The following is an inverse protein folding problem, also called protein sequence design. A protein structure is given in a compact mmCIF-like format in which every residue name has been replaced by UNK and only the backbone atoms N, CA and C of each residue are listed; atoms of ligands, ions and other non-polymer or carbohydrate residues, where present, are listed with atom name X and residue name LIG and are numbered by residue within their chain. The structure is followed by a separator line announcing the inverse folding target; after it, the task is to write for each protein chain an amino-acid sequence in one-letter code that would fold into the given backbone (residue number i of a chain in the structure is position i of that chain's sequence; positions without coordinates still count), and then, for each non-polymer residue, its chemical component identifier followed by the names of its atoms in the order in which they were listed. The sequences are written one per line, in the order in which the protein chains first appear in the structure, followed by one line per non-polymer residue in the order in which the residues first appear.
data_IF_755561926357
#
_entry.id   IF_755561926357
#
_cell.length_a   1.000
_cell.length_b   1.000
_cell.length_c   1.000
_cell.angle_alpha   90.00
_cell.angle_beta   90.00
_cell.angle_gamma   90.00
#
_symmetry.space_group_name_H-M   'P 1'
#
loop_
_entity.id
_entity.type
_entity.pdbx_description
1 polymer ?
#
# COMPACT_ATOMS: atom_id res chain seq x y z
N UNK A 1 -12.90 10.37 4.00
CA UNK A 1 -13.33 10.49 5.64
C UNK A 1 -14.99 11.82 5.22
N UNK A 2 -15.91 11.79 6.30
CA UNK A 2 -17.03 12.70 6.67
C UNK A 2 -16.45 13.88 6.55
N UNK A 3 -16.92 15.10 6.54
CA UNK A 3 -17.02 16.31 7.02
C UNK A 3 -16.75 15.80 8.63
N UNK A 4 -15.76 16.35 9.24
CA UNK A 4 -16.04 16.55 10.83
C UNK A 4 -16.54 17.29 11.29
N UNK A 5 -17.54 16.95 12.47
CA UNK A 5 -17.94 17.97 13.03
C UNK A 5 -17.51 19.24 13.19
N UNK A 6 -15.93 19.17 14.06
CA UNK A 6 -15.14 20.27 13.77
C UNK A 6 -13.79 20.12 13.55
N UNK A 7 -12.53 20.96 13.51
CA UNK A 7 -11.40 21.12 13.26
C UNK A 7 -10.25 20.47 14.32
N UNK A 8 -11.18 20.06 15.28
CA UNK A 8 -10.28 19.52 16.86
C UNK A 8 -9.79 17.82 16.16
N UNK A 9 -8.38 17.82 16.28
CA UNK A 9 -7.62 16.38 16.62
C UNK A 9 -8.60 15.48 16.82
N UNK A 10 -9.60 15.62 17.45
CA UNK A 10 -10.61 14.01 18.25
C UNK A 10 -11.27 13.95 16.78
N UNK A 11 -12.05 14.96 16.65
CA UNK A 11 -12.93 14.46 15.22
C UNK A 11 -12.68 14.50 13.98
N UNK A 12 -10.97 15.06 14.04
CA UNK A 12 -10.40 14.12 12.82
C UNK A 12 -10.20 12.99 12.65
N UNK A 13 -10.00 12.35 13.46
CA UNK A 13 -9.14 11.23 14.17
C UNK A 13 -10.75 9.94 14.00
N UNK A 14 -11.37 10.68 14.81
CA UNK A 14 -12.79 9.57 14.67
C UNK A 14 -13.52 9.64 13.63
N UNK A 15 -13.71 10.41 12.57
CA UNK A 15 -13.77 10.49 10.52
C UNK A 15 -12.85 9.49 10.06
N UNK A 16 -11.47 9.70 10.23
CA UNK A 16 -10.56 8.74 9.73
C UNK A 16 -10.51 7.52 9.74
N UNK A 17 -10.96 7.35 11.41
CA UNK A 17 -11.35 5.47 12.23
C UNK A 17 -12.82 5.12 11.76
N UNK A 18 -13.44 5.63 11.39
CA UNK A 18 -14.61 5.45 10.77
C UNK A 18 -14.68 4.96 9.16
N UNK A 19 -14.00 5.50 8.28
CA UNK A 19 -13.48 5.28 7.20
C UNK A 19 -12.76 3.78 6.90
N UNK A 20 -11.72 3.58 8.21
CA UNK A 20 -10.89 2.11 8.30
C UNK A 20 -11.63 1.19 8.66
N UNK A 21 -12.77 1.59 9.64
CA UNK A 21 -13.75 0.74 9.73
C UNK A 21 -14.42 -0.52 8.56
N UNK A 22 -14.79 1.31 7.86
CA UNK A 22 -15.62 0.55 6.45
C UNK A 22 -14.94 0.33 5.40
N UNK A 23 -13.65 -0.13 5.76
CA UNK A 23 -13.24 -1.36 4.57
C UNK A 23 -13.60 -2.29 4.75
N UNK A 24 -13.59 -2.69 3.13
CA UNK A 24 -14.07 -4.08 3.03
C UNK A 24 -13.36 -5.02 3.17
N UNK A 25 -13.92 -6.18 3.96
CA UNK A 25 -12.89 -7.08 4.53
C UNK A 25 -13.29 -8.03 3.17
N UNK A 26 -11.48 -8.53 3.15
CA UNK A 26 -11.57 -9.48 1.95
C UNK A 26 -11.38 -10.94 2.41
N UNK A 27 -11.73 -12.06 1.92
CA UNK A 27 -11.91 -13.39 2.40
C UNK A 27 -10.39 -13.95 1.19
N UNK A 28 -10.05 -15.15 1.96
CA UNK A 28 -8.29 -15.50 1.01
C UNK A 28 -8.35 -15.79 -0.40
N UNK A 29 -9.57 -16.12 -1.26
CA UNK A 29 -9.31 -16.05 -2.45
C UNK A 29 -9.63 -14.66 -3.31
N UNK A 30 -10.36 -13.46 -2.57
CA UNK A 30 -10.50 -12.03 -3.14
C UNK A 30 -9.53 -11.33 -2.60
N UNK A 31 -8.59 -11.80 -1.81
CA UNK A 31 -7.41 -11.28 -1.43
C UNK A 31 -6.29 -11.75 -2.78
N UNK A 32 -6.33 -12.79 -3.40
CA UNK A 32 -5.70 -13.31 -4.36
C UNK A 32 -6.07 -12.95 -5.94
N UNK A 33 -7.23 -12.34 -6.12
CA UNK A 33 -7.72 -11.68 -6.74
C UNK A 33 -7.87 -10.03 -6.92
N UNK A 34 -7.79 -9.37 -5.52
CA UNK A 34 -7.61 -8.15 -5.70
C UNK A 34 -6.06 -7.36 -5.29
N UNK A 35 -5.27 -8.55 -4.76
CA UNK A 35 -3.77 -7.61 -4.41
C UNK A 35 -3.43 -8.81 -5.31
N UNK A 36 -2.26 -8.00 -6.25
CA UNK A 36 -0.52 -8.72 -6.47
C UNK A 36 0.31 -8.14 -5.42
N UNK A 37 1.48 -9.40 -4.91
CA UNK A 37 2.38 -9.01 -3.94
C UNK A 37 3.62 -9.74 -4.81
N UNK A 38 4.95 -8.73 -4.88
CA UNK A 38 5.94 -9.43 -5.54
C UNK A 38 7.97 -8.99 -4.77
N UNK A 39 8.20 -9.88 -5.07
CA UNK A 39 9.84 -9.17 -4.31
C UNK A 39 10.93 -9.14 -5.56
N UNK A 40 11.58 -7.96 -5.48
CA UNK A 40 12.29 -7.56 -6.26
C UNK A 40 13.44 -8.72 -6.89
N UNK A 41 14.05 -8.83 -7.94
CA UNK A 41 15.12 -9.46 -8.58
C UNK A 41 16.39 -8.77 -9.02
N UNK A 42 17.36 -8.99 -9.28
CA UNK A 42 18.72 -8.44 -9.49
C UNK A 42 18.15 -7.89 -10.69
N UNK A 43 19.20 -6.48 -11.08
CA UNK A 43 18.99 -5.78 -12.01
C UNK A 43 20.33 -4.00 -11.94
N UNK A 44 19.92 -3.52 -13.15
CA UNK A 44 20.58 -2.08 -13.12
C UNK A 44 19.48 -1.02 -12.78
N UNK A 45 20.11 -0.46 -11.39
CA UNK A 45 18.91 0.74 -11.22
C UNK A 45 19.99 1.79 -10.87
N UNK A 46 20.03 2.94 -11.16
CA UNK A 46 20.85 3.88 -11.43
C UNK A 46 21.84 3.82 -12.02
N UNK A 47 22.45 2.78 -12.84
CA UNK A 47 23.73 2.73 -13.57
C UNK A 47 24.48 1.36 -12.35
N UNK A 48 23.93 1.12 -11.14
CA UNK A 48 24.66 0.11 -10.47
C UNK A 48 23.77 -0.73 -10.38
N UNK A 49 24.63 -1.85 -10.29
CA UNK A 49 24.15 -3.47 -10.20
C UNK A 49 23.57 -3.34 -8.80
N UNK A 50 22.16 -4.33 -8.58
CA UNK A 50 21.43 -4.32 -7.04
C UNK A 50 21.35 -5.81 -7.29
N UNK A 51 21.57 -6.23 -6.25
CA UNK A 51 21.77 -7.84 -6.21
C UNK A 51 19.58 -8.10 -5.71
N UNK A 52 19.44 -9.24 -5.85
CA UNK A 52 17.88 -9.51 -5.73
C UNK A 52 17.80 -9.26 -4.16
N UNK A 53 16.44 -9.64 -3.53
CA UNK A 53 15.96 -9.26 -2.56
C UNK A 53 16.73 -10.52 -2.02
N UNK A 54 16.95 -11.01 -2.15
CA UNK A 54 17.07 -12.86 -1.11
C UNK A 54 18.78 -13.37 -1.13
N UNK A 55 19.56 -12.18 -2.30
CA UNK A 55 20.99 -11.88 -1.98
C UNK A 55 21.64 -10.55 -1.50
N UNK A 56 20.51 -9.95 -0.72
CA UNK A 56 20.85 -9.09 0.30
C UNK A 56 21.47 -9.53 1.16
N UNK A 57 22.88 -8.36 1.89
CA UNK A 57 22.94 -8.99 3.04
C UNK A 57 22.23 -9.03 4.59
N UNK A 58 22.28 -10.05 5.23
CA UNK A 58 20.98 -9.77 6.25
C UNK A 58 19.49 -10.10 5.46
N UNK A 59 19.32 -11.22 4.24
CA UNK A 59 18.34 -11.73 4.45
C UNK A 59 18.08 -13.11 3.95
N UNK A 60 17.35 -13.62 4.65
CA UNK A 60 17.22 -14.88 4.16
C UNK A 60 17.07 -15.64 2.73
N UNK A 61 17.86 -16.79 2.46
CA UNK A 61 17.57 -16.62 0.44
C UNK A 61 16.37 -17.83 0.47
N UNK A 62 15.70 -17.65 1.36
CA UNK A 62 13.99 -18.32 1.49
C UNK A 62 12.97 -17.54 1.53
N UNK A 63 13.57 -16.11 2.01
CA UNK A 63 12.42 -14.86 2.27
C UNK A 63 11.54 -15.00 1.65
N UNK A 64 10.18 -15.23 2.21
CA UNK A 64 9.05 -14.50 1.37
C UNK A 64 8.49 -13.03 1.32
N UNK A 65 9.64 -12.43 1.99
CA UNK A 65 9.25 -10.61 2.46
C UNK A 65 8.96 -10.22 1.21
N UNK A 66 7.87 -9.62 1.07
CA UNK A 66 7.27 -8.75 -0.49
C UNK A 66 8.08 -7.15 -0.16
N UNK A 67 8.55 -6.82 -1.33
CA UNK A 67 8.84 -5.54 -1.73
C UNK A 67 8.19 -4.53 -2.24
N UNK A 68 7.38 -5.27 -3.12
CA UNK A 68 5.98 -4.99 -3.81
C UNK A 68 5.14 -5.17 -3.21
N UNK A 69 3.75 -4.15 -3.12
CA UNK A 69 2.39 -4.73 -3.30
C UNK A 69 1.74 -3.59 -4.00
N UNK A 70 0.76 -4.38 -4.34
CA UNK A 70 -0.52 -3.41 -5.28
C UNK A 70 -2.01 -3.91 -5.18
N UNK A 71 -2.99 -3.08 -4.51
CA UNK A 71 -4.04 -4.21 -4.38
C UNK A 71 -5.20 -2.94 -4.76
N UNK A 72 -6.40 -3.16 -5.09
CA UNK A 72 -7.79 -2.94 -5.21
C UNK A 72 -8.50 -2.43 -3.83
N UNK A 73 -9.09 -1.73 -3.07
CA UNK A 73 -9.46 -1.53 -2.30
C UNK A 73 -10.63 -0.65 -1.99
N UNK A 74 -11.99 -1.35 -1.18
CA UNK A 74 -13.38 -0.69 -1.78
C UNK A 74 -13.43 -0.41 -0.09
N UNK A 75 -14.16 0.96 0.03
CA UNK A 75 -14.91 1.46 1.22
C UNK A 75 -16.41 1.21 1.10
N UNK A 76 -16.86 0.47 1.89
CA UNK A 76 -18.61 0.38 2.47
C UNK A 76 -19.12 1.59 2.82
N UNK A 77 -19.31 2.55 2.53
CA UNK A 77 -19.98 4.00 2.95
C UNK A 77 -20.72 4.33 1.71
N UNK A 78 -21.63 5.23 1.91
CA UNK A 78 -22.47 6.04 0.57
C UNK A 78 -21.72 6.91 0.19
N UNK A 79 -20.59 7.53 0.62
CA UNK A 79 -19.68 8.48 -0.33
C UNK A 79 -18.93 7.79 -1.28
N UNK A 80 -18.38 6.85 -0.72
CA UNK A 80 -17.45 5.83 -1.64
C UNK A 80 -18.19 4.61 -2.29
N UNK A 81 -19.19 4.70 -2.10
CA UNK A 81 -20.17 3.32 -2.57
C UNK A 81 -19.50 3.48 -4.43
N UNK A 82 -19.62 1.98 -4.76
CA UNK A 82 -18.93 1.77 -5.84
C UNK A 82 -17.48 2.32 -6.53
N UNK A 83 -16.57 2.81 -5.58
CA UNK A 83 -15.65 3.74 -6.04
C UNK A 83 -14.63 2.21 -5.31
N UNK A 84 -13.27 2.22 -6.26
CA UNK A 84 -12.20 1.56 -5.93
C UNK A 84 -11.12 2.73 -6.00
N UNK A 85 -10.47 2.16 -4.66
CA UNK A 85 -9.08 2.83 -4.40
C UNK A 85 -7.83 1.53 -4.64
N UNK A 86 -7.04 2.16 -5.68
CA UNK A 86 -5.94 0.93 -5.80
C UNK A 86 -4.93 1.86 -4.92
N UNK A 87 -4.25 0.76 -4.43
CA UNK A 87 -3.18 1.70 -3.77
C UNK A 87 -1.67 0.39 -4.28
N UNK A 88 -0.30 1.18 -4.36
CA UNK A 88 0.72 0.66 -4.83
C UNK A 88 2.10 1.15 -3.71
N UNK A 89 2.85 0.47 -3.19
CA UNK A 89 3.94 0.32 -2.60
C UNK A 89 5.33 -0.43 -3.30
N UNK A 90 6.27 0.28 -3.66
CA UNK A 90 7.41 -0.54 -3.91
C UNK A 90 8.57 -0.21 -3.53
N UNK A 91 9.53 -1.52 -3.73
CA UNK A 91 10.84 -0.60 -3.28
C UNK A 91 11.27 -1.18 -4.61
N UNK A 92 12.48 -0.09 -4.72
CA UNK A 92 13.43 -0.51 -5.89
C UNK A 92 12.77 -0.28 -7.33
N UNK A 93 12.13 0.83 -7.32
CA UNK A 93 11.23 1.09 -8.91
C UNK A 93 11.77 2.60 -9.69
N UNK A 94 11.86 2.24 -10.97
CA UNK A 94 12.64 3.08 -11.74
C UNK A 94 12.94 4.59 -11.80
N UNK A 95 11.46 5.11 -10.95
CA UNK A 95 11.10 6.51 -10.54
C UNK A 95 11.03 6.40 -9.03
N UNK A 96 11.45 7.39 -8.47
CA UNK A 96 10.83 7.77 -6.57
C UNK A 96 9.90 8.77 -6.72
N UNK A 97 8.48 8.12 -6.32
CA UNK A 97 7.96 9.39 -6.22
C UNK A 97 7.64 10.04 -4.81
N UNK A 98 8.51 11.14 -4.93
CA UNK A 98 8.83 11.62 -3.49
C UNK A 98 7.52 11.94 -2.28
N UNK A 99 7.46 11.35 -1.08
CA UNK A 99 5.95 12.20 -0.35
C UNK A 99 5.65 13.59 -0.66
N UNK A 100 4.59 14.01 -1.89
CA UNK A 100 4.15 15.63 -1.85
C UNK A 100 3.53 16.42 -0.51
N UNK A 101 3.83 15.91 0.73
CA UNK A 101 3.28 16.43 2.13
C UNK A 101 4.69 16.98 2.77
N UNK A 102 5.14 18.27 2.17
CA UNK A 102 5.89 19.01 2.87
C UNK A 102 4.29 19.83 3.82
N UNK A 103 4.71 19.30 5.29
CA UNK A 103 3.80 20.44 5.89
C UNK A 103 4.46 21.78 6.29
#
# INVERSE_FOLDING_TARGET
MEPPISRKSSDIRKEKVQVLRSLKCFNPNEIKESFVRGQYDGGMMNNEFVPAYRNEPNVNSQSNTETFVAGKIEIENSKWASVTFYIRTEKRMKKIYPNRYRV
#
